data_IF_255272997590
#
_entry.id   IF_255272997590
#
_cell.length_a   1.000
_cell.length_b   1.000
_cell.length_c   1.000
_cell.angle_alpha   90.00
_cell.angle_beta   90.00
_cell.angle_gamma   90.00
#
_symmetry.space_group_name_H-M   'P 1'
#
loop_
_entity.id
_entity.type
_entity.pdbx_description
1 polymer ?
#
# COMPACT_ATOMS: atom_id res chain seq x y z
N UNK A 1 13.17 -9.87 0.17
CA UNK A 1 12.33 -10.37 -0.57
C UNK A 1 12.22 -9.46 -1.68
N UNK A 2 11.29 -7.96 -1.39
CA UNK A 2 10.85 -7.28 -2.01
C UNK A 2 12.17 -6.49 -3.02
N UNK A 3 13.53 -6.40 -2.59
CA UNK A 3 14.80 -5.61 -3.49
C UNK A 3 14.65 -6.14 -4.67
N UNK A 4 14.48 -7.67 -4.67
CA UNK A 4 14.43 -8.54 -5.76
C UNK A 4 13.30 -8.48 -6.62
N UNK A 5 12.59 -8.42 -6.19
CA UNK A 5 11.08 -7.87 -6.75
C UNK A 5 11.13 -6.67 -7.43
N UNK A 6 11.85 -5.69 -6.75
CA UNK A 6 11.68 -4.10 -7.58
C UNK A 6 12.49 -4.42 -8.83
N UNK A 7 13.56 -4.88 -9.03
CA UNK A 7 14.56 -4.85 -10.27
C UNK A 7 14.08 -5.95 -10.81
N UNK A 8 13.24 -7.09 -10.63
CA UNK A 8 12.65 -8.02 -11.87
C UNK A 8 11.50 -7.30 -12.64
N UNK A 9 10.76 -6.43 -11.80
CA UNK A 9 9.72 -5.00 -11.78
C UNK A 9 10.08 -4.22 -13.20
N UNK A 10 11.48 -3.53 -12.82
CA UNK A 10 12.31 -2.70 -13.14
C UNK A 10 12.85 -3.63 -15.07
N UNK A 11 13.33 -4.78 -14.88
CA UNK A 11 13.99 -5.13 -15.99
C UNK A 11 12.41 -5.90 -16.56
N UNK A 12 11.80 -6.24 -16.27
CA UNK A 12 10.06 -6.47 -17.17
C UNK A 12 9.68 -5.59 -17.83
N UNK A 13 9.58 -4.52 -17.32
CA UNK A 13 8.99 -2.92 -17.62
C UNK A 13 9.98 -2.18 -18.79
N UNK A 14 11.47 -2.68 -18.68
CA UNK A 14 12.15 -2.42 -19.89
C UNK A 14 12.64 -2.79 -20.90
N UNK A 15 11.92 -4.16 -20.81
CA UNK A 15 11.55 -5.11 -21.90
C UNK A 15 10.34 -5.28 -22.24
N UNK A 16 9.43 -4.28 -21.98
CA UNK A 16 7.59 -4.67 -22.05
C UNK A 16 7.24 -4.00 -23.48
N UNK A 17 7.31 -4.75 -24.78
CA UNK A 17 6.83 -3.81 -26.24
C UNK A 17 5.58 -2.47 -25.90
N UNK A 18 4.75 -2.83 -24.90
CA UNK A 18 3.47 -2.49 -24.82
C UNK A 18 3.46 -0.55 -24.01
N UNK A 19 4.38 -0.77 -23.53
CA UNK A 19 4.93 0.79 -22.88
C UNK A 19 6.32 1.37 -23.90
N UNK A 20 5.94 3.17 -23.75
CA UNK A 20 7.41 3.72 -23.34
C UNK A 20 8.32 3.41 -22.00
N UNK A 21 9.07 2.82 -21.89
CA UNK A 21 9.79 2.70 -20.76
C UNK A 21 10.12 3.87 -20.30
N UNK A 22 10.64 5.06 -20.78
CA UNK A 22 11.06 6.34 -20.64
C UNK A 22 10.43 7.18 -20.58
N UNK A 23 8.79 7.53 -21.26
CA UNK A 23 8.33 8.78 -21.75
C UNK A 23 7.13 8.37 -21.11
N UNK A 24 6.21 6.92 -21.05
CA UNK A 24 4.79 7.18 -20.16
C UNK A 24 5.31 7.06 -18.87
N UNK A 25 4.46 7.27 -18.23
CA UNK A 25 3.88 7.77 -16.72
C UNK A 25 3.58 6.21 -16.43
N UNK A 26 4.28 5.41 -14.86
CA UNK A 26 4.16 4.35 -14.55
C UNK A 26 3.51 4.65 -13.23
N UNK A 27 2.69 3.60 -12.70
CA UNK A 27 1.69 3.74 -11.26
C UNK A 27 2.24 2.11 -10.86
N UNK A 28 3.73 2.73 -9.37
CA UNK A 28 3.34 1.13 -9.17
C UNK A 28 3.18 1.17 -7.73
N UNK A 29 2.24 0.21 -7.38
CA UNK A 29 1.45 0.14 -5.82
C UNK A 29 2.19 -0.99 -5.25
N UNK A 30 2.89 -0.67 -3.48
CA UNK A 30 3.28 -1.07 -2.99
C UNK A 30 2.53 -1.58 -2.15
N UNK A 31 2.13 -3.12 -1.87
CA UNK A 31 1.31 -3.04 -0.68
C UNK A 31 2.10 -4.65 0.10
N UNK A 32 2.86 -4.53 0.56
CA UNK A 32 4.15 -5.66 1.73
C UNK A 32 4.03 -5.48 3.60
N UNK A 33 4.62 -6.42 3.89
CA UNK A 33 4.87 -6.50 5.46
C UNK A 33 3.94 -7.48 5.96
N UNK A 34 2.80 -7.64 5.28
CA UNK A 34 1.72 -8.68 6.11
C UNK A 34 2.32 -10.17 6.21
N UNK A 35 2.94 -10.81 5.46
CA UNK A 35 3.49 -12.09 5.56
C UNK A 35 4.87 -11.53 6.75
N UNK A 36 5.47 -10.56 7.17
CA UNK A 36 6.80 -10.47 7.76
C UNK A 36 6.39 -10.45 8.86
N UNK A 37 4.78 -10.05 9.53
CA UNK A 37 4.23 -9.92 10.49
C UNK A 37 3.81 -11.40 10.89
N UNK A 38 3.42 -12.05 9.79
CA UNK A 38 2.60 -13.27 10.07
C UNK A 38 3.94 -14.30 10.55
N UNK A 39 5.31 -13.85 10.20
CA UNK A 39 6.59 -14.77 10.49
C UNK A 39 7.41 -13.99 11.71
N UNK A 40 7.14 -13.30 12.25
CA UNK A 40 7.93 -11.91 13.27
C UNK A 40 7.96 -13.10 13.81
N UNK A 41 7.49 -14.27 14.86
CA UNK A 41 7.96 -14.93 15.93
C UNK A 41 8.56 -15.85 15.59
N UNK A 42 8.91 -16.21 14.03
CA UNK A 42 9.99 -17.56 13.79
C UNK A 42 11.23 -16.65 13.64
N UNK A 43 11.30 -15.48 13.34
CA UNK A 43 12.86 -14.78 13.17
C UNK A 43 12.68 -13.22 13.39
N UNK A 44 12.40 -12.66 14.83
CA UNK A 44 12.17 -11.69 15.36
C UNK A 44 13.37 -10.88 14.64
N UNK A 45 14.49 -10.84 13.69
CA UNK A 45 15.91 -10.22 13.45
C UNK A 45 15.03 -9.74 12.18
N UNK A 46 15.41 -10.88 11.35
CA UNK A 46 14.47 -10.82 9.87
C UNK A 46 13.64 -10.59 9.63
N UNK A 47 12.41 -10.31 10.32
CA UNK A 47 10.99 -9.90 10.15
C UNK A 47 11.29 -8.72 11.15
N UNK A 48 11.79 -7.99 11.76
CA UNK A 48 12.14 -6.94 12.67
C UNK A 48 11.41 -5.70 11.47
N UNK A 49 11.16 -4.59 12.38
CA UNK A 49 10.63 -3.22 11.95
C UNK A 49 11.62 -2.58 11.50
N UNK A 50 12.87 -2.81 11.48
CA UNK A 50 13.57 -2.42 10.93
C UNK A 50 13.92 -3.19 9.78
N UNK A 51 14.38 -4.70 9.74
CA UNK A 51 14.48 -5.31 8.59
C UNK A 51 13.64 -5.12 8.15
N UNK A 52 12.32 -5.07 7.90
CA UNK A 52 11.47 -4.39 6.98
C UNK A 52 10.91 -3.34 6.42
N UNK A 53 11.28 -2.21 7.26
CA UNK A 53 11.85 -0.69 6.78
C UNK A 53 12.84 -0.50 5.88
N UNK A 54 14.21 -1.11 5.81
CA UNK A 54 15.13 -1.27 5.59
C UNK A 54 15.02 -2.21 3.88
N UNK A 55 14.11 -3.03 3.45
CA UNK A 55 14.20 -3.73 2.65
C UNK A 55 13.02 -3.04 1.31
N UNK A 56 11.96 -1.94 2.17
CA UNK A 56 11.32 -1.22 1.58
C UNK A 56 12.10 -0.18 1.06
N UNK A 57 12.66 0.72 1.88
CA UNK A 57 13.88 1.73 1.30
C UNK A 57 14.92 1.27 0.37
N UNK A 58 15.74 0.12 0.62
CA UNK A 58 16.00 -0.31 -0.93
C UNK A 58 15.52 -0.64 -1.91
N UNK A 59 13.96 -1.18 -2.38
CA UNK A 59 13.41 -1.39 -3.55
C UNK A 59 12.91 -0.13 -3.57
N UNK A 60 12.60 1.04 -3.12
CA UNK A 60 12.18 2.20 -3.33
C UNK A 60 13.28 3.06 -3.81
N UNK A 61 14.43 2.27 -3.57
CA UNK A 61 15.77 3.01 -3.90
C UNK A 61 15.92 2.52 -5.39
N UNK A 62 15.57 1.47 -5.43
CA UNK A 62 15.77 0.13 -7.00
C UNK A 62 14.70 1.47 -7.83
N UNK A 63 13.53 1.58 -7.67
CA UNK A 63 12.41 1.81 -8.64
C UNK A 63 13.24 3.80 -8.82
N UNK A 64 13.43 4.56 -7.54
CA UNK A 64 13.83 5.85 -8.14
C UNK A 64 15.17 5.79 -9.22
N UNK A 65 15.81 4.96 -9.02
CA UNK A 65 17.21 4.84 -9.53
C UNK A 65 16.75 4.71 -11.23
N UNK A 66 16.20 3.74 -11.22
CA UNK A 66 15.87 2.69 -12.55
C UNK A 66 14.46 3.31 -13.39
N UNK A 67 13.27 3.67 -12.47
CA UNK A 67 12.23 3.52 -13.13
C UNK A 67 11.89 5.34 -12.85
N UNK A 68 12.21 6.22 -14.41
CA UNK A 68 12.04 7.47 -14.62
C UNK A 68 10.44 7.68 -14.74
N UNK A 69 9.80 8.93 -14.53
CA UNK A 69 8.47 8.72 -14.37
C UNK A 69 7.19 7.84 -13.94
N UNK A 70 7.75 7.66 -12.43
CA UNK A 70 7.14 6.74 -11.64
C UNK A 70 6.39 7.23 -10.80
N UNK A 71 5.13 7.29 -10.47
CA UNK A 71 4.54 7.21 -9.34
C UNK A 71 4.38 5.77 -8.47
N UNK A 72 4.93 5.69 -7.03
CA UNK A 72 4.23 4.66 -5.88
C UNK A 72 3.57 5.14 -5.13
N UNK A 73 2.77 4.23 -5.14
CA UNK A 73 1.58 4.45 -4.16
C UNK A 73 2.06 3.05 -2.87
N UNK A 74 2.54 3.53 -1.90
CA UNK A 74 3.27 2.62 -0.77
C UNK A 74 1.66 2.98 0.19
N UNK A 75 1.31 1.43 0.11
CA UNK A 75 -0.13 1.37 0.82
C UNK A 75 0.22 1.05 2.25
N UNK A 76 -0.33 1.42 3.35
CA UNK A 76 -0.36 1.52 4.83
C UNK A 76 -0.56 -0.12 4.85
N UNK A 77 -0.13 -0.28 6.01
CA UNK A 77 -0.59 -1.77 6.94
C UNK A 77 -1.52 -1.67 7.66
N UNK A 78 -3.05 -3.03 7.73
CA UNK A 78 -3.91 -2.77 8.21
C UNK A 78 -2.94 -3.34 9.73
N UNK A 79 -4.22 -3.09 10.86
CA UNK A 79 -4.26 -3.90 12.17
C UNK A 79 -4.37 -4.97 11.96
N UNK A 80 -3.18 -5.96 11.92
CA UNK A 80 -3.77 -7.22 11.74
C UNK A 80 -4.54 -8.07 12.38
N UNK A 81 -4.65 -7.54 13.91
CA UNK A 81 -5.30 -8.39 14.99
C UNK A 81 -6.66 -8.70 14.57
N UNK A 82 -7.65 -7.99 13.70
CA UNK A 82 -8.88 -8.00 13.25
C UNK A 82 -8.47 -9.27 12.27
N UNK A 83 -7.84 -9.88 11.58
CA UNK A 83 -8.12 -11.63 10.65
C UNK A 83 -8.44 -12.29 12.02
N UNK A 84 -8.18 -12.52 13.10
CA UNK A 84 -8.17 -14.05 13.94
C UNK A 84 -9.21 -13.94 14.07
N UNK A 85 -10.55 -12.86 13.74
CA UNK A 85 -11.88 -13.19 13.94
C UNK A 85 -12.49 -13.53 12.41
N UNK A 86 -11.80 -13.46 11.56
CA UNK A 86 -12.08 -13.98 10.50
C UNK A 86 -11.77 -15.35 10.25
N UNK A 87 -12.48 -16.52 10.70
CA UNK A 87 -12.64 -17.73 10.86
C UNK A 87 -13.78 -18.37 11.52
N UNK A 88 -14.50 -19.41 10.14
CA UNK A 88 -15.70 -19.79 10.49
C UNK A 88 -15.65 -21.42 11.00
N UNK A 89 -14.89 -22.03 11.01
CA UNK A 89 -13.99 -22.69 11.43
C UNK A 89 -13.68 -24.12 10.45
N UNK A 90 -14.22 -23.67 8.80
CA UNK A 90 -13.78 -24.66 8.20
C UNK A 90 -11.89 -25.24 7.96
N UNK A 91 -12.25 -25.94 7.23
CA UNK A 91 -10.64 -26.67 7.50
C UNK A 91 -9.99 -25.67 6.17
N UNK A 92 -10.20 -24.98 5.68
CA UNK A 92 -9.59 -23.82 5.09
C UNK A 92 -9.16 -22.91 5.82
N UNK A 93 -10.22 -21.90 6.98
CA UNK A 93 -9.67 -20.90 8.22
C UNK A 93 -9.25 -21.35 8.88
N UNK A 94 -8.83 -22.72 8.83
CA UNK A 94 -8.30 -23.37 9.58
C UNK A 94 -7.03 -23.49 9.79
N UNK A 95 -6.15 -23.07 8.39
CA UNK A 95 -4.80 -23.31 7.43
C UNK A 95 -4.31 -21.94 7.68
N UNK A 96 -5.04 -20.79 8.34
CA UNK A 96 -4.55 -19.65 8.62
C UNK A 96 -3.64 -19.97 9.56
N UNK A 97 -3.51 -20.55 10.81
CA UNK A 97 -2.55 -20.95 11.59
C UNK A 97 -0.81 -21.63 10.71
N UNK A 98 -1.30 -21.75 9.77
CA UNK A 98 0.18 -22.19 9.08
C UNK A 98 0.71 -20.76 8.55
N UNK A 99 -0.20 -20.60 7.47
CA UNK A 99 0.46 -18.90 6.78
C UNK A 99 0.57 -17.73 7.70
N UNK A 100 -0.03 -17.52 8.89
CA UNK A 100 0.46 -16.43 9.92
C UNK A 100 0.00 -16.97 11.25
N UNK A 101 0.80 -18.04 12.07
CA UNK A 101 1.35 -18.57 13.23
C UNK A 101 1.27 -17.95 14.24
N UNK A 102 2.09 -16.76 14.28
CA UNK A 102 2.47 -15.68 14.86
C UNK A 102 1.38 -14.58 15.81
N UNK A 103 0.39 -14.71 14.36
CA UNK A 103 -0.94 -13.87 14.64
C UNK A 103 -2.35 -14.96 15.41
N UNK A 104 -2.43 -16.54 14.97
CA UNK A 104 -3.55 -17.28 14.87
C UNK A 104 -3.49 -17.89 16.19
N UNK A 105 -1.85 -18.11 16.36
CA UNK A 105 -1.94 -19.24 17.39
C UNK A 105 -1.73 -18.21 19.19
N UNK A 106 -1.48 -17.27 19.27
CA UNK A 106 -1.29 -16.76 20.62
C UNK A 106 -2.93 -16.88 21.10
N UNK A 107 -2.90 -16.91 22.63
CA UNK A 107 -4.03 -16.60 23.40
C UNK A 107 -4.24 -15.17 23.21
N UNK A 108 -6.09 -14.19 23.19
CA UNK A 108 -5.89 -13.36 23.07
C UNK A 108 -5.46 -12.26 24.12
N UNK A 109 -4.81 -12.79 25.21
CA UNK A 109 -4.22 -11.92 26.33
C UNK A 109 -3.16 -12.21 26.46
N UNK A 110 -1.85 -13.12 25.39
CA UNK A 110 -0.70 -13.21 25.48
C UNK A 110 0.34 -12.17 25.78
N UNK A 111 1.43 -12.01 25.92
CA UNK A 111 2.69 -11.35 25.95
C UNK A 111 3.17 -11.34 24.42
N UNK A 112 2.92 -12.36 24.14
CA UNK A 112 3.13 -12.44 22.38
C UNK A 112 2.36 -11.88 21.36
N UNK A 113 1.09 -11.68 21.61
CA UNK A 113 -0.58 -10.88 20.93
C UNK A 113 0.37 -9.74 21.18
N UNK A 114 0.61 -9.21 22.52
CA UNK A 114 0.55 -7.82 22.56
C UNK A 114 2.12 -7.45 22.36
N UNK A 115 2.33 -8.43 21.74
CA UNK A 115 4.35 -8.01 21.24
C UNK A 115 3.81 -7.51 19.74
N UNK A 116 2.90 -8.41 19.39
CA UNK A 116 2.83 -8.31 17.69
C UNK A 116 1.88 -7.43 17.10
N UNK A 117 0.78 -6.80 17.90
CA UNK A 117 0.08 -5.15 17.77
C UNK A 117 1.25 -3.92 18.27
N UNK A 118 2.26 -4.48 19.20
CA UNK A 118 3.28 -3.54 18.76
C UNK A 118 4.12 -3.62 17.97
N UNK A 119 4.35 -4.25 17.07
CA UNK A 119 5.73 -4.45 15.99
C UNK A 119 4.42 -4.33 14.89
N UNK A 120 3.41 -4.54 14.90
CA UNK A 120 2.65 -3.40 13.57
C UNK A 120 2.51 -2.22 13.52
N UNK A 121 2.05 -1.58 14.70
CA UNK A 121 2.31 -0.45 14.89
C UNK A 121 3.76 0.81 14.52
N UNK A 122 4.34 -0.72 14.54
CA UNK A 122 5.86 -0.31 14.51
C UNK A 122 6.37 0.23 13.04
N UNK A 123 5.66 -0.88 11.79
CA UNK A 123 5.71 -0.91 11.15
C UNK A 123 4.98 -0.15 10.25
N UNK A 124 3.86 0.50 10.65
CA UNK A 124 3.14 1.92 9.94
C UNK A 124 3.66 3.26 10.91
N UNK A 125 4.72 2.99 11.81
CA UNK A 125 5.09 4.02 11.89
C UNK A 125 6.44 4.95 11.11
N UNK A 126 6.73 3.31 10.84
CA UNK A 126 8.48 3.30 10.13
C UNK A 126 8.11 3.66 8.47
N UNK A 127 7.28 3.23 8.08
CA UNK A 127 6.35 3.47 7.07
C UNK A 127 6.57 5.15 7.01
N UNK A 128 5.67 5.23 7.95
CA UNK A 128 5.40 6.61 7.59
C UNK A 128 7.07 7.92 7.96
N UNK A 129 7.35 7.55 8.74
CA UNK A 129 8.75 8.13 8.94
C UNK A 129 9.26 7.88 7.60
N UNK A 130 9.66 6.76 6.53
CA UNK A 130 10.31 7.00 5.85
C UNK A 130 9.80 8.04 4.53
N UNK A 131 8.56 8.25 4.47
CA UNK A 131 7.83 8.64 3.32
C UNK A 131 8.37 10.11 4.14
N UNK A 132 7.55 10.82 5.28
CA UNK A 132 7.94 11.91 5.74
C UNK A 132 9.37 12.42 5.42
N UNK A 133 10.05 11.85 5.54
CA UNK A 133 11.65 12.25 5.58
C UNK A 133 11.86 12.92 3.90
N UNK A 134 11.31 12.78 3.22
CA UNK A 134 11.45 13.89 1.45
C UNK A 134 12.29 12.88 0.46
N UNK A 135 12.79 11.64 0.95
CA UNK A 135 13.75 11.26 0.19
C UNK A 135 13.23 11.06 -1.10
N UNK A 136 12.43 10.46 -1.41
CA UNK A 136 11.83 10.45 -2.49
C UNK A 136 10.97 11.86 -3.08
N UNK A 137 11.61 12.76 -2.73
CA UNK A 137 10.76 13.83 -3.24
C UNK A 137 11.63 14.87 -4.16
N UNK A 138 12.98 14.63 -4.24
CA UNK A 138 14.12 15.00 -4.86
C UNK A 138 13.83 15.03 -6.22
N UNK A 139 13.18 14.28 -6.98
CA UNK A 139 12.99 14.35 -8.53
C UNK A 139 12.02 14.57 -9.18
N UNK A 140 11.76 15.30 -10.24
CA UNK A 140 10.55 16.02 -10.52
C UNK A 140 9.60 14.92 -11.76
N UNK A 141 10.14 12.83 -11.57
CA UNK A 141 9.63 12.98 -12.35
C UNK A 141 9.15 11.24 -11.12
N UNK A 142 9.46 11.47 -10.43
CA UNK A 142 9.69 10.20 -9.44
C UNK A 142 9.31 10.76 -7.90
N UNK A 143 7.97 10.30 -7.20
CA UNK A 143 7.62 10.22 -6.42
C UNK A 143 7.36 8.82 -5.49
N UNK A 144 6.71 8.44 -4.06
CA UNK A 144 6.43 8.10 -3.34
C UNK A 144 5.56 8.97 -2.17
N UNK A 145 4.10 7.54 -2.33
CA UNK A 145 3.40 8.54 -1.98
C UNK A 145 2.52 7.48 -0.68
N UNK A 146 2.24 7.61 0.58
CA UNK A 146 1.75 6.70 1.32
C UNK A 146 0.29 7.00 1.16
N UNK A 147 -0.15 6.10 1.13
CA UNK A 147 -1.41 5.77 0.69
C UNK A 147 -2.19 4.98 2.21
N UNK A 148 -2.44 5.93 3.00
CA UNK A 148 -3.16 5.25 4.59
C UNK A 148 -4.58 4.67 4.22
N UNK A 149 -5.45 4.42 3.55
CA UNK A 149 -6.78 3.54 4.02
C UNK A 149 -6.57 2.68 4.72
N UNK A 150 -5.84 1.85 4.98
CA UNK A 150 -5.77 0.38 5.30
C UNK A 150 -5.50 0.80 7.00
N UNK A 151 -4.94 1.72 7.21
CA UNK A 151 -4.00 1.73 8.41
C UNK A 151 -4.71 1.79 9.93
N UNK A 152 -6.30 1.86 9.64
CA UNK A 152 -7.08 1.57 10.82
C UNK A 152 -8.39 0.66 10.31
N UNK A 153 -8.02 -0.32 9.44
CA UNK A 153 -9.47 -0.74 8.57
C UNK A 153 -9.50 -2.15 9.99
N UNK A 154 -10.84 -2.37 9.81
CA UNK A 154 -11.22 -3.47 10.34
C UNK A 154 -12.03 -4.87 9.37
N UNK A 155 -11.83 -5.60 9.85
CA UNK A 155 -12.42 -6.87 9.05
C UNK A 155 -14.56 -6.54 8.63
N UNK A 156 -14.56 -7.14 7.31
CA UNK A 156 -15.95 -6.34 7.03
C UNK A 156 -17.06 -6.84 7.95
N UNK A 157 -18.12 -6.64 7.92
CA UNK A 157 -19.23 -7.07 8.88
C UNK A 157 -20.69 -7.39 7.91
N UNK A 158 -21.34 -8.54 8.01
CA UNK A 158 -22.40 -8.02 7.55
C UNK A 158 -23.59 -7.41 7.81
N UNK A 159 -25.05 -7.58 7.65
CA UNK A 159 -26.44 -6.13 8.16
C UNK A 159 -26.58 -6.83 9.98
N UNK A 160 -26.26 -8.36 9.99
CA UNK A 160 -26.09 -8.83 11.54
C UNK A 160 -24.85 -8.47 12.11
N UNK A 161 -24.14 -8.00 11.89
CA UNK A 161 -22.90 -7.28 12.51
C UNK A 161 -21.72 -8.74 12.53
N UNK A 162 -22.53 -9.94 11.68
CA UNK A 162 -21.37 -10.72 11.68
C UNK A 162 -20.31 -10.79 11.08
N UNK A 163 -18.74 -11.59 10.81
CA UNK A 163 -17.66 -11.61 9.85
C UNK A 163 -18.80 -11.59 8.38
N UNK A 164 -18.32 -10.45 6.88
CA UNK A 164 -19.01 -11.23 5.75
C UNK A 164 -18.03 -11.77 4.75
N UNK A 165 -18.48 -12.99 5.14
CA UNK A 165 -16.54 -13.71 4.49
C UNK A 165 -16.99 -14.15 3.05
N UNK A 166 -17.96 -13.44 2.22
CA UNK A 166 -18.00 -13.15 1.13
C UNK A 166 -16.92 -12.17 0.35
N UNK A 167 -16.64 -11.46 1.33
CA UNK A 167 -15.05 -10.48 1.18
C UNK A 167 -13.54 -11.32 1.35
N UNK A 168 -13.65 -12.79 1.67
CA UNK A 168 -12.65 -13.45 2.19
C UNK A 168 -12.54 -15.01 0.99
N UNK A 169 -11.24 -15.44 0.32
CA UNK A 169 -10.91 -16.43 -0.04
C UNK A 169 -11.50 -17.22 0.82
N UNK A 170 -11.74 -18.94 0.37
CA UNK A 170 -11.69 -20.22 1.15
C UNK A 170 -10.85 -20.28 2.25
N UNK A 171 -9.65 -19.53 2.54
CA UNK A 171 -8.54 -19.57 3.74
C UNK A 171 -8.81 -18.34 4.15
N UNK A 172 -9.55 -17.75 4.40
CA UNK A 172 -9.92 -16.89 5.22
C UNK A 172 -9.10 -15.84 5.53
N UNK A 173 -8.14 -15.64 4.62
CA UNK A 173 -6.80 -14.87 4.47
C UNK A 173 -7.09 -13.83 3.53
N UNK A 174 -6.57 -13.97 2.22
CA UNK A 174 -6.97 -13.29 0.95
C UNK A 174 -8.14 -12.82 0.91
N UNK A 175 -8.26 -11.65 -0.19
CA UNK A 175 -9.70 -11.27 -0.34
C UNK A 175 -9.96 -11.92 -1.56
N UNK A 176 -11.64 -11.88 -2.16
CA UNK A 176 -11.83 -12.14 -2.98
C UNK A 176 -11.88 -10.85 -4.00
N UNK A 177 -12.66 -11.43 -5.25
CA UNK A 177 -12.44 -10.10 -6.01
C UNK A 177 -13.63 -8.99 -5.61
N UNK A 178 -14.83 -8.95 -4.48
CA UNK A 178 -15.24 -8.39 -3.85
C UNK A 178 -14.80 -7.30 -2.87
N UNK A 179 -13.51 -8.40 -2.21
CA UNK A 179 -12.39 -7.43 -0.82
C UNK A 179 -11.70 -6.61 -2.01
N UNK A 180 -11.11 -6.87 -2.99
CA UNK A 180 -10.15 -6.43 -3.90
C UNK A 180 -10.73 -5.18 -4.87
N UNK A 181 -11.80 -5.30 -4.86
CA UNK A 181 -13.22 -4.24 -5.90
C UNK A 181 -12.38 -3.05 -4.70
N UNK A 182 -13.61 -3.49 -3.54
CA UNK A 182 -13.87 -2.19 -2.49
C UNK A 182 -12.53 -1.69 -2.19
N UNK A 183 -10.96 -2.53 -1.38
CA UNK A 183 -10.06 -1.69 -1.47
C UNK A 183 -8.83 -0.95 -2.87
N UNK A 184 -9.61 -1.48 -4.15
CA UNK A 184 -9.05 -0.60 -4.99
C UNK A 184 -9.43 0.89 -5.36
N UNK A 185 -11.22 0.85 -4.74
CA UNK A 185 -11.62 2.16 -4.60
C UNK A 185 -11.36 3.17 -3.58
N UNK A 186 -10.32 2.38 -2.74
CA UNK A 186 -10.62 3.47 -1.21
C UNK A 186 -8.99 3.78 -1.65
N UNK A 187 -7.89 3.02 -2.41
CA UNK A 187 -7.18 3.22 -2.40
C UNK A 187 -6.88 4.83 -3.96
N UNK A 188 -8.06 4.15 -4.63
CA UNK A 188 -8.30 5.50 -5.89
C UNK A 188 -8.59 6.68 -5.07
N UNK A 189 -9.36 6.59 -4.04
CA UNK A 189 -10.05 7.87 -3.27
C UNK A 189 -8.96 8.89 -2.32
N UNK A 190 -7.83 7.59 -1.82
CA UNK A 190 -6.59 8.09 -1.35
C UNK A 190 -5.57 9.16 -2.28
N UNK A 191 -5.42 8.60 -3.74
CA UNK A 191 -5.03 9.06 -4.91
C UNK A 191 -5.05 10.68 -5.00
N UNK A 192 -6.54 10.44 -4.89
CA UNK A 192 -7.11 11.90 -5.03
C UNK A 192 -7.42 12.77 -4.51
N UNK A 193 -7.05 12.67 -3.11
CA UNK A 193 -7.06 12.76 -1.92
C UNK A 193 -5.97 13.75 -1.21
N UNK A 194 -5.63 15.16 -0.90
CA UNK A 194 -4.29 15.67 -0.64
C UNK A 194 -3.73 15.35 0.37
N UNK A 195 -2.32 15.40 -0.13
CA UNK A 195 -1.38 15.21 1.40
C UNK A 195 -2.08 15.62 3.05
N UNK A 196 -2.24 14.76 3.84
CA UNK A 196 -2.99 15.35 5.09
C UNK A 196 -4.43 15.37 5.14
N UNK A 197 -5.25 15.21 4.27
CA UNK A 197 -6.38 14.68 4.49
C UNK A 197 -6.89 13.45 3.16
N UNK A 198 -6.18 12.37 3.15
CA UNK A 198 -6.47 11.26 2.88
C UNK A 198 -7.47 10.59 3.88
N UNK A 199 -8.16 9.56 3.64
CA UNK A 199 -9.20 9.10 4.35
C UNK A 199 -8.50 7.69 4.58
N UNK A 200 -8.86 7.79 5.78
CA UNK A 200 -8.60 6.17 6.34
C UNK A 200 -9.96 5.40 6.60
N UNK A 201 -10.23 4.56 5.78
CA UNK A 201 -11.37 3.22 5.61
C UNK A 201 -11.36 2.74 7.11
N UNK A 202 -12.45 2.71 8.32
CA UNK A 202 -12.84 1.69 9.11
C UNK A 202 -12.58 0.04 8.67
N UNK A 203 -13.91 0.37 7.15
CA UNK A 203 -13.76 -0.98 6.88
C UNK A 203 -14.42 -1.44 5.61
N UNK A 204 -14.80 -2.17 4.76
CA UNK A 204 -15.19 -2.55 3.77
C UNK A 204 -16.63 -2.76 3.74
N UNK A 205 -17.06 -2.83 4.78
CA UNK A 205 -18.67 -3.80 4.88
C UNK A 205 -19.70 -2.71 4.04
N UNK A 206 -19.05 -1.11 4.09
CA UNK A 206 -20.13 -0.36 2.86
C UNK A 206 -19.27 -0.39 1.98
N UNK A 207 -20.33 -0.20 0.79
CA UNK A 207 -19.75 0.08 -0.43
C UNK A 207 -18.97 1.36 -0.17
N UNK A 208 -17.66 1.12 -0.64
CA UNK A 208 -16.83 2.46 -0.83
C UNK A 208 -17.40 3.65 -2.13
N UNK A 209 -17.32 4.37 -1.59
CA UNK A 209 -18.01 5.44 -3.39
C UNK A 209 -16.81 6.29 -3.54
N UNK A 210 -16.76 6.04 -5.04
CA UNK A 210 -15.76 6.81 -5.95
C UNK A 210 -15.50 8.61 -5.75
N UNK A 211 -14.63 8.92 -5.29
CA UNK A 211 -14.19 10.46 -5.97
C UNK A 211 -13.80 10.27 -7.13
N UNK A 212 -14.60 10.88 -8.27
CA UNK A 212 -14.46 11.68 -9.45
C UNK A 212 -13.39 13.00 -9.21
N UNK A 213 -12.03 13.44 -10.22
CA UNK A 213 -11.33 14.16 -10.39
C UNK A 213 -12.40 15.35 -11.00
N UNK A 214 -11.75 16.74 -10.16
CA UNK A 214 -13.09 17.44 -10.30
C UNK A 214 -11.64 17.99 -12.11
N UNK A 215 -12.44 19.44 -12.32
CA UNK A 215 -11.78 19.56 -13.70
C UNK A 215 -10.83 20.57 -13.16
N UNK A 216 -10.59 21.04 -11.72
CA UNK A 216 -9.79 21.84 -11.32
C UNK A 216 -8.68 21.33 -10.91
N UNK A 217 -8.96 20.09 -10.44
CA UNK A 217 -7.69 18.94 -10.00
C UNK A 217 -7.92 17.81 -10.45
N UNK A 218 -7.18 17.69 -11.44
CA UNK A 218 -7.21 16.54 -12.66
C UNK A 218 -6.22 15.30 -12.80
N UNK A 219 -6.03 15.14 -11.23
CA UNK A 219 -4.52 14.64 -11.50
C UNK A 219 -4.21 13.56 -10.03
N UNK A 220 -2.96 13.02 -9.75
CA UNK A 220 -2.93 12.63 -8.57
C UNK A 220 -2.35 13.37 -7.54
N UNK A 221 -2.63 13.54 -6.47
CA UNK A 221 -2.19 14.40 -5.32
C UNK A 221 -0.68 13.61 -5.00
N UNK A 222 0.21 14.85 -5.04
CA UNK A 222 1.54 14.23 -4.06
C UNK A 222 2.11 15.11 -3.06
N UNK A 223 3.53 15.04 -2.28
CA UNK A 223 3.39 16.30 -1.92
C UNK A 223 3.68 17.78 -1.85
N UNK A 224 3.91 17.67 -3.50
CA UNK A 224 4.62 18.95 -3.68
C UNK A 224 3.21 19.86 -4.22
N UNK A 225 2.50 18.87 -4.91
CA UNK A 225 0.78 19.55 -5.62
C UNK A 225 -0.28 19.92 -3.90
N UNK A 226 -0.02 18.65 -3.29
CA UNK A 226 -0.51 19.23 -1.76
C UNK A 226 -0.68 20.54 -0.92
N UNK A 227 0.78 20.78 -0.81
CA UNK A 227 0.76 22.08 -0.20
C UNK A 227 0.52 23.26 -1.11
N UNK A 228 -0.60 24.05 -0.37
CA UNK A 228 -1.11 25.20 -0.87
C UNK A 228 0.29 26.12 -0.86
N UNK A 229 0.83 26.38 -1.54
CA UNK A 229 1.92 27.83 -1.98
C UNK A 229 3.08 27.36 -1.10
N UNK A 230 4.34 26.84 -1.48
CA UNK A 230 5.73 27.25 -1.31
C UNK A 230 5.88 28.43 -2.35
N UNK A 231 6.78 29.53 -1.60
CA UNK A 231 7.40 30.63 -2.65
C UNK A 231 8.41 29.98 -3.72
N UNK A 232 8.02 30.25 -5.19
CA UNK A 232 8.71 30.24 -6.20
C UNK A 232 9.89 29.90 -5.71
N UNK A 233 10.77 28.93 -5.92
CA UNK A 233 12.31 29.00 -5.80
C UNK A 233 12.98 30.01 -6.59
N UNK A 234 13.50 31.16 -5.63
CA UNK A 234 14.20 32.29 -6.41
C UNK A 234 15.63 32.19 -7.54
N UNK A 235 15.13 31.61 -8.63
CA UNK A 235 16.47 31.79 -9.71
C UNK A 235 14.94 31.41 -10.86
N UNK A 236 14.85 32.36 -11.70
CA UNK A 236 14.46 32.11 -12.94
C UNK A 236 14.61 30.63 -13.78
N UNK A 237 14.01 29.72 -13.62
CA UNK A 237 13.82 29.14 -15.22
C UNK A 237 12.12 28.96 -15.48
N UNK A 238 11.44 29.12 -16.26
CA UNK A 238 10.26 28.91 -16.36
C UNK A 238 10.68 27.06 -16.50
N UNK A 239 10.01 26.55 -15.37
CA UNK A 239 9.34 25.46 -15.67
C UNK A 239 8.42 24.86 -15.32
N UNK A 240 7.82 24.39 -16.48
CA UNK A 240 6.20 24.09 -16.37
C UNK A 240 6.59 22.47 -15.43
N UNK A 241 5.98 22.33 -14.43
CA UNK A 241 6.33 21.08 -13.36
C UNK A 241 4.67 20.02 -14.32
N UNK A 242 5.15 19.37 -14.53
CA UNK A 242 4.29 18.52 -14.98
C UNK A 242 2.76 18.28 -14.06
N UNK A 243 2.08 18.42 -14.24
CA UNK A 243 0.92 17.85 -13.57
C UNK A 243 0.25 16.81 -14.68
N UNK A 244 0.44 15.55 -13.96
CA UNK A 244 0.33 14.41 -14.96
C UNK A 244 -1.63 14.58 -14.45
N UNK A 245 -2.01 14.42 -15.44
CA UNK A 245 -3.46 14.58 -16.05
C UNK A 245 -3.85 12.69 -15.91
N UNK A 246 -4.59 12.36 -15.26
CA UNK A 246 -5.43 10.92 -15.25
C UNK A 246 -5.65 11.00 -16.62
N UNK A 247 -5.83 11.67 -17.60
CA UNK A 247 -6.44 11.19 -18.85
C UNK A 247 -5.45 10.85 -19.55
N UNK A 248 -3.81 11.10 -18.98
CA UNK A 248 -2.32 10.55 -19.83
C UNK A 248 -1.90 9.24 -19.17
N UNK A 249 -2.44 8.50 -18.37
CA UNK A 249 -2.41 7.04 -18.25
C UNK A 249 -2.98 6.12 -19.56
N UNK A 250 -2.55 6.22 -20.29
CA UNK A 250 -2.73 4.80 -21.57
C UNK A 250 -2.40 3.88 -20.41
N UNK A 251 -3.38 2.44 -20.16
CA UNK A 251 -3.59 1.77 -19.16
C UNK A 251 -3.38 0.52 -19.85
N UNK A 252 -2.30 -0.18 -19.73
CA UNK A 252 -2.19 -1.63 -19.55
C UNK A 252 -2.44 -1.82 -18.00
N UNK A 253 -3.45 -1.92 -17.56
CA UNK A 253 -3.69 -2.61 -16.18
C UNK A 253 -2.86 -3.94 -16.14
N UNK A 254 -1.37 -3.45 -15.53
CA UNK A 254 -0.48 -4.73 -14.79
C UNK A 254 -1.52 -4.78 -13.81
N UNK A 255 -2.16 -5.44 -13.26
CA UNK A 255 -2.32 -6.94 -12.22
C UNK A 255 -1.53 -6.62 -11.45
N UNK A 256 -1.92 -6.59 -10.10
CA UNK A 256 -1.56 -6.59 -8.77
C UNK A 256 -0.87 -8.05 -8.91
N UNK A 257 0.71 -8.01 -8.22
CA UNK A 257 1.17 -8.75 -7.59
C UNK A 257 1.03 -9.40 -6.45
N UNK A 258 0.38 -10.22 -6.26
CA UNK A 258 -0.18 -10.59 -4.98
C UNK A 258 0.97 -12.00 -4.76
N UNK A 259 2.27 -11.35 -4.18
CA UNK A 259 3.40 -12.46 -4.11
C UNK A 259 3.27 -13.05 -2.69
N UNK A 260 2.53 -14.43 -2.69
CA UNK A 260 2.81 -15.02 -1.72
C UNK A 260 4.30 -15.70 -1.75
#
# INVERSE_FOLDING_TARGET
>A
QLPNQARRLVDTMKRFLGINFTEDWKLVTVFIGVNDLCDYCKDKDLFSPHSFVYNVTVALDILSDEMPRTIVNLVQLLPIEGLRLVNDGSFGCLLQRKFCPCLVNPTPDSAELKELRRINKEFQIKLEELVASGRFDEKEDFTVILQPFLKTATPPLDEAGEIDYSFFSPDCFHFTIKGHKEMAKALWNNMLQPEGQKVEIYSVSKPVQLICPTKEHPYIYTRWNSVASLPPPSTSVSAAWAQIDVSAFTLPLVLFVNFT
#
